data_IF_331271202225
#
_entry.id   IF_331271202225
#
_cell.length_a   1.000
_cell.length_b   1.000
_cell.length_c   1.000
_cell.angle_alpha   90.00
_cell.angle_beta   90.00
_cell.angle_gamma   90.00
#
_symmetry.space_group_name_H-M   'P 1'
#
loop_
_entity.id
_entity.type
_entity.pdbx_description
1 polymer ?
#
# COMPACT_ATOMS: atom_id res chain seq x y z
N UNK A 1 27.32 -0.68 33.73
CA UNK A 1 29.05 -0.22 32.96
C UNK A 1 29.99 -1.06 33.12
N UNK A 2 31.05 -1.26 32.49
CA UNK A 2 30.96 -1.16 31.32
C UNK A 2 31.45 -1.93 30.08
N UNK A 3 30.64 -1.52 29.06
CA UNK A 3 30.94 -2.51 27.66
C UNK A 3 32.03 -1.32 27.09
N UNK A 4 33.67 -1.40 26.60
CA UNK A 4 34.09 -0.97 25.63
C UNK A 4 35.31 -1.42 25.77
N UNK A 5 35.49 -2.12 24.55
CA UNK A 5 36.91 -2.54 23.39
C UNK A 5 36.18 -3.10 22.20
N UNK A 6 35.92 -2.38 21.33
CA UNK A 6 36.66 -1.48 20.15
C UNK A 6 37.77 -3.01 19.71
N UNK A 7 37.07 -3.01 18.18
CA UNK A 7 37.70 -3.03 16.80
C UNK A 7 39.46 -3.68 16.53
N UNK A 8 39.27 -4.67 16.55
CA UNK A 8 40.32 -4.85 15.35
C UNK A 8 40.04 -6.60 15.02
N UNK A 9 39.41 -6.30 13.49
CA UNK A 9 40.56 -6.98 13.03
C UNK A 9 39.84 -6.82 10.85
N UNK A 10 40.60 -5.75 10.46
CA UNK A 10 40.91 -5.55 9.14
C UNK A 10 41.57 -6.50 8.55
N UNK A 11 41.11 -7.57 7.39
CA UNK A 11 42.14 -8.21 6.61
C UNK A 11 41.52 -7.81 5.12
N UNK A 12 42.76 -7.53 4.99
CA UNK A 12 42.81 -6.89 3.03
C UNK A 12 42.06 -7.84 2.64
N UNK A 13 40.97 -6.92 1.59
CA UNK A 13 40.97 -7.65 0.68
C UNK A 13 41.49 -7.16 -0.48
N UNK A 14 42.62 -8.01 -1.65
CA UNK A 14 43.41 -7.31 -2.11
C UNK A 14 42.31 -6.96 -3.56
N UNK A 15 42.31 -6.09 -3.76
CA UNK A 15 41.61 -5.61 -5.27
C UNK A 15 42.45 -5.60 -6.49
N UNK A 16 43.25 -6.19 -7.04
CA UNK A 16 44.18 -6.18 -7.86
C UNK A 16 43.98 -7.32 -8.81
N UNK A 17 43.07 -8.44 -8.67
CA UNK A 17 43.24 -9.56 -9.60
C UNK A 17 42.05 -9.46 -10.72
N UNK A 18 41.22 -8.36 -10.80
CA UNK A 18 39.77 -8.70 -11.69
C UNK A 18 40.15 -7.71 -12.91
N UNK A 19 41.07 -7.69 -13.51
CA UNK A 19 41.46 -7.00 -15.19
C UNK A 19 41.58 -8.42 -15.82
N UNK A 20 41.09 -9.24 -16.41
CA UNK A 20 40.52 -9.77 -17.72
C UNK A 20 39.19 -10.71 -17.76
N UNK A 21 38.64 -9.86 -18.73
CA UNK A 21 37.80 -10.80 -19.14
C UNK A 21 37.67 -12.22 -20.11
N UNK A 22 37.32 -12.97 -19.47
CA UNK A 22 37.09 -14.37 -20.02
C UNK A 22 37.03 -14.51 -21.65
N UNK A 23 38.31 -14.42 -22.40
CA UNK A 23 38.39 -14.96 -24.07
C UNK A 23 37.36 -16.35 -24.31
N UNK A 24 35.77 -15.87 -24.37
CA UNK A 24 34.83 -16.79 -24.98
C UNK A 24 35.14 -17.38 -26.23
N UNK A 25 36.03 -18.60 -26.70
CA UNK A 25 36.60 -19.07 -28.18
C UNK A 25 35.45 -19.61 -28.92
N UNK A 26 35.06 -19.00 -30.22
CA UNK A 26 34.02 -19.57 -31.08
C UNK A 26 32.43 -19.23 -31.19
N UNK A 27 31.83 -18.02 -31.98
CA UNK A 27 30.57 -18.71 -32.76
C UNK A 27 29.48 -18.27 -32.72
N UNK A 28 28.93 -17.60 -31.76
CA UNK A 28 27.67 -17.13 -31.46
C UNK A 28 27.84 -15.49 -31.83
N UNK A 29 27.23 -14.82 -33.11
CA UNK A 29 26.57 -13.91 -33.27
C UNK A 29 25.24 -13.72 -32.38
N UNK A 30 25.41 -12.69 -31.28
CA UNK A 30 24.39 -11.93 -30.80
C UNK A 30 24.41 -11.00 -31.46
N UNK A 31 22.62 -10.92 -32.40
CA UNK A 31 22.79 -9.29 -32.53
C UNK A 31 22.77 -8.28 -32.06
N UNK A 32 23.48 -7.37 -32.54
CA UNK A 32 24.21 -6.40 -31.43
C UNK A 32 22.47 -5.51 -31.19
N UNK A 33 22.32 -5.81 -29.85
CA UNK A 33 20.56 -4.89 -29.99
C UNK A 33 20.81 -3.59 -30.55
N UNK A 34 20.08 -3.08 -31.22
CA UNK A 34 20.26 -1.90 -31.60
C UNK A 34 19.19 -0.87 -30.99
N UNK A 35 20.30 -0.12 -30.43
CA UNK A 35 19.49 0.93 -28.92
C UNK A 35 18.55 1.84 -29.59
N UNK A 36 17.94 1.31 -30.67
CA UNK A 36 17.14 2.66 -31.62
C UNK A 36 15.86 2.61 -30.91
N UNK A 37 15.19 1.46 -30.31
CA UNK A 37 13.52 1.91 -29.65
C UNK A 37 13.39 1.54 -28.03
N UNK A 38 13.99 2.43 -27.05
CA UNK A 38 14.08 1.58 -25.69
C UNK A 38 13.33 2.99 -25.10
N UNK A 39 13.03 4.31 -25.75
CA UNK A 39 12.57 5.58 -25.09
C UNK A 39 11.23 5.77 -24.36
N UNK A 40 10.59 4.32 -24.65
CA UNK A 40 9.24 4.33 -23.95
C UNK A 40 9.13 4.02 -22.52
N UNK A 41 10.31 3.78 -21.59
CA UNK A 41 9.81 3.94 -20.35
C UNK A 41 9.80 5.38 -19.64
N UNK A 42 8.17 5.42 -19.90
CA UNK A 42 7.78 6.71 -19.28
C UNK A 42 8.48 7.04 -17.55
N UNK A 43 9.48 6.83 -17.42
CA UNK A 43 10.13 7.72 -16.27
C UNK A 43 9.17 8.61 -15.35
N UNK A 44 8.63 8.80 -14.56
CA UNK A 44 7.70 9.87 -13.58
C UNK A 44 8.77 10.67 -13.75
N UNK A 45 8.11 11.77 -14.49
CA UNK A 45 8.67 13.24 -14.49
C UNK A 45 9.16 13.62 -12.99
N UNK A 46 10.22 15.02 -13.01
CA UNK A 46 9.94 15.10 -11.75
C UNK A 46 8.95 15.99 -11.15
N UNK A 47 8.27 16.18 -12.09
CA UNK A 47 6.94 17.25 -11.69
C UNK A 47 5.93 16.43 -10.82
N UNK A 48 5.91 15.06 -11.31
CA UNK A 48 4.88 14.04 -11.15
C UNK A 48 4.98 13.90 -9.67
N UNK A 49 6.71 13.57 -9.41
CA UNK A 49 7.13 13.51 -7.17
C UNK A 49 6.97 14.61 -7.10
N UNK A 50 7.03 15.83 -7.49
CA UNK A 50 6.98 16.59 -6.32
C UNK A 50 5.39 16.69 -6.67
N UNK A 51 4.42 17.08 -7.13
CA UNK A 51 2.98 16.70 -7.00
C UNK A 51 2.68 15.24 -5.98
N UNK A 52 2.99 14.43 -6.52
CA UNK A 52 2.98 13.65 -5.49
C UNK A 52 3.10 13.35 -3.76
N UNK A 53 4.51 14.07 -3.98
CA UNK A 53 4.70 14.29 -2.67
C UNK A 53 4.16 15.65 -2.26
N UNK A 54 3.40 16.63 -2.37
CA UNK A 54 2.81 17.66 -1.99
C UNK A 54 1.55 17.12 -2.20
N UNK A 55 0.97 16.41 -2.48
CA UNK A 55 -0.48 15.54 -2.15
C UNK A 55 -0.33 14.95 -1.25
N UNK A 56 0.82 14.09 -1.04
CA UNK A 56 1.16 13.12 0.41
C UNK A 56 1.57 14.22 1.58
N UNK A 57 1.75 15.22 1.29
CA UNK A 57 2.65 15.69 2.70
C UNK A 57 0.68 16.71 3.05
N UNK A 58 -0.11 17.52 2.11
CA UNK A 58 -1.30 17.77 2.28
C UNK A 58 -1.96 16.97 3.05
N UNK A 59 -2.30 15.32 2.59
CA UNK A 59 -3.17 14.26 3.36
C UNK A 59 -2.20 14.10 4.88
N UNK A 60 -0.96 13.97 5.38
CA UNK A 60 -0.49 14.03 6.48
C UNK A 60 -1.17 15.13 7.42
N UNK A 61 -1.01 16.80 6.95
CA UNK A 61 -1.27 17.42 8.01
C UNK A 61 -2.84 17.10 8.06
N UNK A 62 -3.55 17.18 7.13
CA UNK A 62 -5.15 17.51 7.36
C UNK A 62 -5.58 16.20 7.98
N UNK A 63 -4.80 14.78 7.97
CA UNK A 63 -4.98 13.67 9.10
C UNK A 63 -4.16 13.57 10.34
N UNK A 64 -3.25 14.53 10.22
CA UNK A 64 -2.75 14.85 11.37
C UNK A 64 -3.28 16.07 12.09
N UNK A 65 -3.85 17.01 11.89
CA UNK A 65 -5.08 18.18 12.59
C UNK A 65 -6.38 17.40 12.67
N UNK A 66 -6.67 16.78 11.86
CA UNK A 66 -8.25 16.51 12.34
C UNK A 66 -8.15 14.98 13.73
N UNK A 67 -7.11 13.98 13.44
CA UNK A 67 -7.39 13.28 14.11
C UNK A 67 -6.44 13.78 15.53
N UNK A 68 -5.71 14.83 15.76
CA UNK A 68 -5.52 15.20 17.17
C UNK A 68 -6.47 16.34 17.52
N UNK A 69 -7.55 17.03 16.75
CA UNK A 69 -9.02 17.24 17.36
C UNK A 69 -9.28 16.45 18.13
N UNK A 70 -9.67 15.35 17.25
CA UNK A 70 -10.48 14.09 17.91
C UNK A 70 -9.89 13.62 19.24
N UNK A 71 -8.43 13.37 18.81
CA UNK A 71 -7.93 12.31 20.02
C UNK A 71 -7.87 12.95 21.21
N UNK A 72 -7.44 14.67 21.47
CA UNK A 72 -7.27 15.57 22.00
C UNK A 72 -8.65 15.65 22.70
N UNK A 73 -9.40 16.00 21.73
CA UNK A 73 -10.83 16.25 22.21
C UNK A 73 -11.37 14.91 23.35
N UNK A 74 -11.41 13.65 22.79
CA UNK A 74 -11.73 12.27 23.25
C UNK A 74 -10.86 12.07 24.52
N UNK A 75 -9.96 12.61 24.61
CA UNK A 75 -8.54 12.53 25.85
C UNK A 75 -9.65 13.27 27.04
N UNK A 76 -9.74 14.49 26.51
CA UNK A 76 -10.61 15.71 27.59
C UNK A 76 -12.13 15.15 27.70
N UNK A 77 -12.54 14.99 26.78
CA UNK A 77 -13.35 14.03 27.35
C UNK A 77 -13.25 12.87 28.73
N UNK A 78 -12.68 12.15 28.08
CA UNK A 78 -12.59 10.79 28.81
C UNK A 78 -11.71 11.25 30.48
N UNK A 79 -11.18 12.52 30.70
CA UNK A 79 -10.52 12.84 31.48
C UNK A 79 -12.01 13.25 32.68
N UNK A 80 -12.87 13.98 31.99
CA UNK A 80 -13.81 14.55 32.84
C UNK A 80 -15.07 13.14 32.86
N UNK A 81 -15.30 12.29 32.40
CA UNK A 81 -15.55 11.41 32.59
C UNK A 81 -15.37 9.96 33.43
N UNK A 82 -14.06 9.74 33.39
CA UNK A 82 -13.78 8.34 34.02
C UNK A 82 -12.79 8.76 34.89
N UNK A 83 -12.89 8.44 36.62
CA UNK A 83 -11.58 8.56 37.37
C UNK A 83 -10.43 8.16 37.01
N UNK A 84 -10.81 6.81 36.56
CA UNK A 84 -9.28 6.02 36.44
C UNK A 84 -8.67 7.02 35.22
N UNK A 85 -8.77 7.39 34.63
CA UNK A 85 -8.31 8.17 33.51
C UNK A 85 -7.59 9.60 34.09
N UNK A 86 -8.21 10.39 34.93
CA UNK A 86 -7.76 11.28 35.86
C UNK A 86 -6.51 11.16 36.62
N UNK A 87 -6.00 9.73 36.75
CA UNK A 87 -5.09 9.31 37.51
C UNK A 87 -3.73 9.00 36.79
N UNK A 88 -4.46 8.96 35.51
CA UNK A 88 -3.03 8.55 34.85
C UNK A 88 -2.17 9.47 34.40
N UNK A 89 -1.00 9.52 34.10
CA UNK A 89 0.19 10.23 34.10
C UNK A 89 0.17 10.55 32.40
N UNK A 90 0.48 12.07 32.65
CA UNK A 90 0.67 12.97 31.42
C UNK A 90 1.33 11.85 30.64
N UNK A 91 2.48 11.01 30.38
CA UNK A 91 3.10 10.20 29.29
C UNK A 91 1.93 9.28 28.90
N UNK A 92 1.26 8.83 29.57
CA UNK A 92 0.54 7.63 29.33
C UNK A 92 -1.00 8.40 28.30
N UNK A 93 -1.49 9.90 28.86
CA UNK A 93 -2.20 10.16 27.73
C UNK A 93 -2.02 10.61 26.53
N UNK A 94 -0.75 11.20 26.76
CA UNK A 94 -0.25 11.71 25.16
C UNK A 94 0.21 10.03 24.44
N UNK A 95 0.90 9.01 24.62
CA UNK A 95 0.51 7.77 24.26
C UNK A 95 -0.68 7.67 23.74
N UNK A 96 -1.64 7.42 24.09
CA UNK A 96 -2.72 7.65 23.40
C UNK A 96 -3.53 8.05 22.57
N UNK A 97 -2.65 9.83 22.48
CA UNK A 97 -3.36 10.89 21.19
C UNK A 97 -2.61 9.99 20.14
N UNK A 98 -0.96 9.95 20.47
CA UNK A 98 0.19 9.73 19.64
C UNK A 98 -0.52 7.90 18.53
N UNK A 99 -0.97 7.15 19.80
CA UNK A 99 -1.96 5.80 18.82
C UNK A 99 -2.90 6.15 18.38
N UNK A 100 -3.69 6.82 17.74
CA UNK A 100 -4.06 7.63 17.14
C UNK A 100 -3.97 8.32 15.97
N UNK A 101 -3.26 9.14 16.74
CA UNK A 101 -2.86 10.33 15.54
C UNK A 101 -1.87 9.54 14.36
N UNK A 102 -0.91 8.94 14.59
CA UNK A 102 0.25 8.23 14.17
C UNK A 102 -0.06 7.53 12.67
N UNK A 103 -0.95 6.54 12.75
CA UNK A 103 -1.64 5.51 11.79
C UNK A 103 -3.09 6.43 10.75
N UNK A 104 -3.36 7.13 11.29
CA UNK A 104 -3.89 8.58 10.66
C UNK A 104 -3.34 9.23 9.67
N UNK A 105 -2.09 10.07 10.16
CA UNK A 105 -1.25 10.68 9.54
C UNK A 105 -1.33 9.79 8.26
N UNK A 106 -0.45 8.89 8.77
CA UNK A 106 0.18 7.77 7.50
C UNK A 106 -1.00 7.41 6.63
N UNK A 107 -2.24 7.23 6.85
CA UNK A 107 -3.28 6.43 6.04
C UNK A 107 -3.81 7.48 5.40
N UNK A 108 -4.01 9.19 5.85
CA UNK A 108 -4.02 10.36 5.12
C UNK A 108 -3.02 10.48 4.07
N UNK A 109 -2.00 10.56 4.37
CA UNK A 109 -0.95 10.60 3.47
C UNK A 109 -0.79 9.90 2.28
N UNK A 110 -0.94 8.58 2.24
CA UNK A 110 -1.16 7.39 1.15
C UNK A 110 -2.23 8.12 0.84
N UNK A 111 -3.20 8.03 0.92
CA UNK A 111 -4.43 8.25 0.37
C UNK A 111 -4.45 9.76 -0.44
N UNK A 112 -3.99 10.46 -0.42
CA UNK A 112 -3.85 11.91 -1.31
C UNK A 112 -3.04 11.72 -2.16
N UNK A 113 -1.84 11.05 -1.58
CA UNK A 113 -0.69 10.57 -3.05
C UNK A 113 -1.51 9.48 -4.01
N UNK A 114 -1.99 8.30 -4.01
CA UNK A 114 -2.82 7.48 -4.34
C UNK A 114 -4.39 8.48 -5.19
N UNK A 115 -4.53 9.46 -4.51
CA UNK A 115 -5.25 10.32 -5.29
C UNK A 115 -5.18 11.18 -6.54
N UNK A 116 -3.79 11.81 -6.23
CA UNK A 116 -2.78 12.54 -7.20
C UNK A 116 -2.50 11.30 -8.36
N UNK A 117 -1.93 9.93 -8.02
CA UNK A 117 -1.61 9.76 -9.04
C UNK A 117 -2.47 9.03 -10.07
N UNK A 118 -4.22 8.55 -9.32
CA UNK A 118 -5.54 8.19 -10.03
C UNK A 118 -6.02 9.94 -10.75
N UNK A 119 -5.21 11.04 -10.49
CA UNK A 119 -5.98 11.94 -11.25
C UNK A 119 -5.17 12.63 -12.58
N UNK A 120 -3.79 11.76 -12.57
CA UNK A 120 -2.67 12.15 -13.43
C UNK A 120 -2.98 10.94 -14.72
N UNK A 121 -3.91 9.71 -14.05
CA UNK A 121 -4.50 8.32 -15.27
C UNK A 121 -4.83 9.26 -15.95
N UNK A 122 -4.89 9.89 -16.96
CA UNK A 122 -5.67 9.96 -18.82
C UNK A 122 -5.65 8.80 -19.31
N UNK A 123 -6.68 8.71 -19.75
CA UNK A 123 -7.30 8.12 -21.04
C UNK A 123 -7.44 6.34 -20.22
N UNK A 124 -7.17 5.52 -21.07
CA UNK A 124 -7.42 4.16 -21.08
C UNK A 124 -7.07 2.93 -19.58
N UNK A 125 -6.11 3.52 -19.05
CA UNK A 125 -6.25 2.67 -17.51
C UNK A 125 -7.24 3.18 -16.77
N UNK A 126 -7.82 3.79 -16.78
CA UNK A 126 -9.49 4.23 -16.31
C UNK A 126 -10.54 3.25 -16.87
N UNK A 127 -10.73 3.02 -18.10
CA UNK A 127 -11.35 2.04 -18.69
C UNK A 127 -11.11 1.21 -18.73
N UNK A 128 -10.07 0.14 -18.75
CA UNK A 128 -10.02 -1.15 -18.20
C UNK A 128 -9.85 -1.17 -16.68
N UNK A 129 -9.09 -0.75 -15.87
CA UNK A 129 -9.64 -0.95 -14.51
C UNK A 129 -11.27 -0.63 -14.14
N UNK A 130 -11.49 0.05 -15.09
CA UNK A 130 -13.31 0.12 -14.72
C UNK A 130 -14.02 -1.06 -15.45
N UNK A 131 -13.66 -2.01 -16.78
CA UNK A 131 -14.65 -2.44 -17.22
C UNK A 131 -14.19 -3.85 -16.47
N UNK A 132 -12.91 -3.46 -15.55
CA UNK A 132 -12.62 -4.87 -15.22
C UNK A 132 -13.26 -5.44 -13.50
N UNK A 133 -13.66 -3.82 -12.95
CA UNK A 133 -14.43 -3.71 -12.08
C UNK A 133 -15.72 -4.47 -12.11
N UNK A 134 -16.29 -3.82 -13.50
CA UNK A 134 -17.75 -4.69 -13.69
C UNK A 134 -17.93 -5.64 -13.92
N UNK A 135 -16.48 -6.28 -14.62
CA UNK A 135 -16.66 -7.90 -14.22
C UNK A 135 -16.73 -8.28 -13.02
N UNK A 136 -15.73 -7.81 -12.28
CA UNK A 136 -15.69 -8.28 -11.11
C UNK A 136 -16.70 -8.00 -9.94
N UNK A 137 -17.89 -7.01 -10.24
CA UNK A 137 -19.08 -6.63 -9.59
C UNK A 137 -19.94 -7.66 -10.39
N UNK A 138 -19.88 -7.98 -11.35
CA UNK A 138 -21.34 -8.90 -12.03
C UNK A 138 -20.58 -10.58 -11.78
N UNK A 139 -19.48 -10.57 -11.25
CA UNK A 139 -19.19 -12.03 -10.81
C UNK A 139 -19.69 -12.08 -9.23
N UNK A 140 -19.45 -11.02 -8.53
CA UNK A 140 -20.15 -10.65 -7.43
C UNK A 140 -21.09 -11.06 -7.07
N UNK A 141 -22.22 -10.61 -7.78
CA UNK A 141 -23.58 -10.47 -7.78
C UNK A 141 -24.03 -11.82 -8.50
N UNK A 142 -23.47 -12.41 -8.96
CA UNK A 142 -23.74 -14.52 -9.18
C UNK A 142 -23.52 -14.95 -8.00
N UNK A 143 -22.20 -14.68 -6.82
CA UNK A 143 -22.37 -15.54 -5.70
C UNK A 143 -23.37 -15.71 -4.77
N UNK A 144 -23.12 -16.45 -3.82
CA UNK A 144 -23.79 -16.71 -2.95
C UNK A 144 -23.91 -15.87 -1.41
N UNK A 145 -24.65 -16.17 -0.67
CA UNK A 145 -24.88 -14.98 0.46
C UNK A 145 -23.48 -15.08 1.09
N UNK A 146 -23.50 -16.53 1.57
CA UNK A 146 -22.31 -17.09 1.57
C UNK A 146 -20.61 -16.53 1.19
N UNK A 147 -20.74 -16.92 0.11
CA UNK A 147 -19.19 -16.61 -0.93
C UNK A 147 -18.80 -15.38 -0.44
N UNK A 148 -20.33 -14.19 -1.01
CA UNK A 148 -20.23 -12.87 -0.66
C UNK A 148 -19.43 -12.69 0.74
N UNK A 149 -19.89 -13.36 1.84
CA UNK A 149 -19.53 -12.90 3.08
C UNK A 149 -18.26 -13.37 3.35
N UNK A 150 -17.89 -14.46 2.56
CA UNK A 150 -16.27 -14.99 2.70
C UNK A 150 -15.58 -13.83 2.09
N UNK A 151 -15.68 -13.44 0.66
CA UNK A 151 -15.07 -12.90 -0.47
C UNK A 151 -15.20 -11.38 0.41
N UNK A 152 -16.02 -10.74 1.13
CA UNK A 152 -16.17 -9.62 1.54
C UNK A 152 -15.38 -9.58 2.84
N UNK A 153 -15.08 -10.60 3.63
CA UNK A 153 -14.01 -11.02 4.79
C UNK A 153 -12.90 -10.95 3.99
N UNK A 154 -12.52 -11.26 3.06
CA UNK A 154 -10.82 -11.51 2.39
C UNK A 154 -10.53 -10.15 1.86
N UNK A 155 -11.44 -9.42 1.16
CA UNK A 155 -11.10 -8.32 0.92
C UNK A 155 -10.77 -7.08 2.00
N UNK A 156 -11.64 -7.17 3.19
CA UNK A 156 -11.61 -6.70 4.19
C UNK A 156 -10.18 -7.38 6.16
N UNK A 157 -9.73 -8.10 5.21
CA UNK A 157 -9.24 -9.21 5.93
C UNK A 157 -8.27 -8.34 7.21
N UNK A 158 -7.33 -7.31 6.73
CA UNK A 158 -6.29 -6.46 7.65
C UNK A 158 -7.52 -5.63 8.62
N UNK A 159 -9.01 -5.05 7.81
CA UNK A 159 -9.65 -4.22 8.75
C UNK A 159 -10.60 -5.18 10.05
N UNK A 160 -10.47 -6.60 9.37
CA UNK A 160 -11.55 -7.37 10.55
C UNK A 160 -10.31 -7.85 11.55
N UNK A 161 -8.79 -7.95 11.01
CA UNK A 161 -8.27 -8.46 12.00
C UNK A 161 -7.76 -7.62 13.26
N UNK A 162 -7.13 -5.98 12.52
CA UNK A 162 -7.42 -4.75 13.06
C UNK A 162 -8.69 -4.57 14.48
N UNK A 163 -9.66 -4.38 13.96
CA UNK A 163 -10.74 -3.97 14.33
C UNK A 163 -10.86 -5.72 15.34
N UNK A 164 -10.94 -6.71 14.98
CA UNK A 164 -10.98 -7.71 16.26
C UNK A 164 -9.82 -7.53 17.58
N UNK A 165 -8.39 -6.69 17.08
CA UNK A 165 -7.69 -7.06 17.61
C UNK A 165 -8.09 -5.69 18.67
N UNK A 166 -8.11 -4.44 18.42
CA UNK A 166 -8.73 -3.61 18.78
C UNK A 166 -9.85 -3.90 19.29
N UNK A 167 -11.23 -4.43 19.36
CA UNK A 167 -11.64 -4.59 19.81
C UNK A 167 -11.66 -5.61 21.36
N UNK A 168 -10.97 -6.42 21.23
CA UNK A 168 -10.49 -7.37 22.06
C UNK A 168 -9.57 -6.81 23.08
N UNK A 169 -9.21 -6.05 22.94
CA UNK A 169 -8.51 -4.71 23.81
C UNK A 169 -9.32 -3.73 24.97
N UNK A 170 -10.75 -3.66 23.73
CA UNK A 170 -11.71 -2.75 24.16
C UNK A 170 -12.23 -3.61 25.54
N UNK A 171 -12.85 -4.95 25.13
CA UNK A 171 -13.38 -5.58 26.08
C UNK A 171 -12.33 -6.36 26.98
N UNK A 172 -11.53 -6.07 26.72
CA UNK A 172 -10.40 -6.82 28.16
C UNK A 172 -10.48 -5.77 29.16
N UNK A 173 -10.15 -4.42 28.71
CA UNK A 173 -9.92 -3.31 29.35
C UNK A 173 -11.38 -3.47 30.31
N UNK A 174 -12.55 -3.24 29.48
CA UNK A 174 -14.34 -3.33 30.16
C UNK A 174 -14.08 -3.97 30.90
N UNK A 175 -13.77 -5.71 31.05
CA UNK A 175 -13.91 -6.49 32.10
C UNK A 175 -12.48 -6.17 33.14
N UNK A 176 -11.26 -5.63 33.37
CA UNK A 176 -10.65 -5.35 34.03
C UNK A 176 -10.85 -4.03 34.98
N UNK A 177 -11.87 -2.91 34.21
CA UNK A 177 -11.98 -2.12 34.62
C UNK A 177 -13.27 -2.11 35.99
N UNK A 178 -14.17 -3.40 35.20
CA UNK A 178 -15.17 -3.45 36.16
C UNK A 178 -15.01 -4.40 37.56
N UNK A 179 -13.77 -4.81 37.86
CA UNK A 179 -13.56 -5.60 38.40
C UNK A 179 -13.49 -4.68 40.16
N UNK A 180 -13.85 -4.42 41.09
CA UNK A 180 -13.91 -3.71 41.88
C UNK A 180 -13.04 -4.79 43.18
N UNK A 181 -12.97 -5.67 43.24
CA UNK A 181 -12.18 -6.20 44.47
C UNK A 181 -10.68 -6.29 44.74
N UNK A 182 -10.16 -5.85 43.31
CA UNK A 182 -8.98 -5.58 43.32
C UNK A 182 -8.23 -4.37 43.54
N UNK A 183 -6.77 -4.26 43.99
CA UNK A 183 -5.91 -2.83 44.32
C UNK A 183 -5.33 -2.63 42.96
N UNK A 184 -5.02 -1.40 42.68
CA UNK A 184 -4.74 -0.52 41.37
C UNK A 184 -3.17 -1.52 41.15
N UNK A 185 -2.27 -1.79 41.97
CA UNK A 185 -0.91 -2.21 41.85
C UNK A 185 -1.14 -3.89 41.14
N UNK A 186 -2.11 -4.99 41.53
CA UNK A 186 -2.65 -6.12 41.09
C UNK A 186 -2.95 -6.12 39.28
N UNK A 187 -3.92 -4.87 39.34
CA UNK A 187 -4.36 -4.64 37.94
C UNK A 187 -3.37 -4.11 36.90
N UNK A 188 -2.50 -3.77 37.42
CA UNK A 188 -0.98 -3.23 36.56
C UNK A 188 -0.37 -4.29 36.07
N UNK A 189 -0.32 -5.38 37.14
CA UNK A 189 0.57 -6.32 36.84
C UNK A 189 -0.11 -7.08 35.60
N UNK A 190 -1.34 -7.74 35.86
CA UNK A 190 -2.59 -7.90 35.05
C UNK A 190 -2.19 -7.44 33.90
N UNK A 191 -2.71 -6.29 33.57
CA UNK A 191 -2.49 -5.85 32.12
C UNK A 191 -1.22 -5.79 31.29
N UNK A 192 -0.43 -5.79 31.91
CA UNK A 192 1.44 -6.06 31.61
C UNK A 192 1.14 -7.88 31.18
N UNK A 193 0.53 -8.87 31.90
CA UNK A 193 0.54 -10.00 31.02
C UNK A 193 -0.56 -10.34 29.85
N UNK A 194 -1.86 -9.55 30.13
CA UNK A 194 -2.89 -9.34 28.80
C UNK A 194 -1.95 -8.57 27.82
N UNK A 195 -0.81 -7.41 27.92
CA UNK A 195 -0.50 -6.85 26.77
C UNK A 195 0.70 -7.71 26.39
N UNK A 196 1.45 -8.58 27.23
CA UNK A 196 2.13 -9.39 26.61
C UNK A 196 1.78 -10.58 25.51
N UNK A 197 0.49 -11.10 26.37
CA UNK A 197 -0.27 -12.32 25.54
C UNK A 197 -0.92 -11.41 24.17
N UNK A 198 -1.39 -10.52 24.33
CA UNK A 198 -1.97 -9.82 22.90
C UNK A 198 -0.83 -9.23 21.48
N UNK A 199 0.15 -9.04 22.55
CA UNK A 199 1.17 -8.97 21.42
C UNK A 199 2.13 -10.36 20.44
N UNK A 200 2.33 -11.70 21.30
CA UNK A 200 1.65 -12.54 20.65
C UNK A 200 0.90 -13.21 20.11
N UNK A 201 -0.54 -12.77 20.31
CA UNK A 201 -1.51 -13.34 19.49
C UNK A 201 -1.14 -12.60 18.30
N UNK A 202 -1.10 -11.57 18.17
CA UNK A 202 -1.39 -10.54 17.10
C UNK A 202 0.18 -11.08 15.88
N UNK A 203 1.23 -11.70 16.55
CA UNK A 203 2.25 -11.97 16.35
C UNK A 203 1.97 -13.43 15.60
N UNK A 204 1.45 -14.28 15.95
CA UNK A 204 0.61 -15.49 15.69
C UNK A 204 -0.46 -15.03 14.35
N UNK A 205 -1.43 -14.35 14.46
CA UNK A 205 -2.33 -13.42 13.53
C UNK A 205 -1.31 -13.21 12.50
N UNK A 206 -0.22 -12.58 12.80
CA UNK A 206 0.07 -11.60 11.51
C UNK A 206 1.46 -12.66 10.74
N UNK A 207 2.00 -14.16 11.17
CA UNK A 207 2.37 -14.79 10.76
C UNK A 207 1.47 -15.66 9.68
N UNK A 208 0.46 -16.15 10.62
CA UNK A 208 -1.03 -16.70 9.73
C UNK A 208 -0.52 -16.28 8.25
N UNK A 209 -1.43 -15.13 8.49
CA UNK A 209 -1.77 -14.36 6.87
C UNK A 209 -0.57 -14.30 6.47
N UNK A 210 0.38 -13.94 6.56
CA UNK A 210 1.60 -14.11 5.57
C UNK A 210 2.06 -15.72 5.07
N UNK A 211 1.66 -16.98 5.86
CA UNK A 211 1.40 -17.99 5.53
C UNK A 211 0.56 -18.19 4.36
N UNK A 212 -0.87 -18.08 5.06
CA UNK A 212 -1.94 -17.84 3.57
C UNK A 212 -1.58 -17.37 2.66
N UNK A 213 -0.97 -16.24 2.93
CA UNK A 213 -0.47 -15.08 1.34
C UNK A 213 -0.07 -15.99 0.50
N UNK A 214 1.46 -16.88 1.22
CA UNK A 214 2.20 -17.49 0.74
C UNK A 214 1.46 -18.55 -0.20
N UNK A 215 0.60 -19.32 0.75
CA UNK A 215 -0.06 -20.70 0.09
C UNK A 215 -1.29 -20.57 -0.97
N UNK A 216 -1.87 -19.12 -0.96
CA UNK A 216 -2.84 -18.36 -1.31
C UNK A 216 -1.72 -18.14 -3.34
N UNK A 217 -0.96 -17.36 -3.60
CA UNK A 217 -0.10 -17.45 -4.36
C UNK A 217 0.81 -18.09 -4.97
N UNK A 218 0.99 -19.42 -3.95
CA UNK A 218 1.40 -20.86 -4.61
C UNK A 218 0.32 -21.69 -5.37
N UNK A 219 -0.37 -21.68 -5.10
CA UNK A 219 -1.82 -22.36 -5.97
C UNK A 219 -1.84 -21.64 -6.97
N UNK A 220 -2.06 -20.25 -6.88
CA UNK A 220 -2.52 -19.42 -8.28
C UNK A 220 -1.04 -18.62 -8.57
N UNK A 221 -0.36 -18.45 -9.55
CA UNK A 221 1.09 -18.54 -9.74
C UNK A 221 0.50 -17.12 -10.20
N UNK A 222 0.52 -15.88 -9.92
CA UNK A 222 -0.11 -15.03 -11.01
C UNK A 222 0.86 -14.48 -11.72
N UNK A 223 0.79 -15.43 -13.05
CA UNK A 223 1.04 -14.96 -14.22
C UNK A 223 0.61 -13.50 -14.97
N UNK A 224 1.56 -12.49 -14.30
CA UNK A 224 0.57 -10.65 -14.24
C UNK A 224 0.80 -10.43 -16.26
N UNK A 225 -0.29 -11.02 -16.69
CA UNK A 225 -0.70 -10.25 -17.98
C UNK A 225 -1.65 -9.13 -17.83
N UNK A 226 -1.21 -8.49 -16.48
CA UNK A 226 -2.00 -6.95 -16.81
C UNK A 226 -1.07 -5.89 -17.71
N UNK A 227 -0.16 -5.77 -17.86
CA UNK A 227 1.05 -5.53 -18.78
C UNK A 227 0.75 -5.65 -20.21
N UNK A 228 0.27 -6.81 -20.55
CA UNK A 228 0.02 -8.29 -21.93
C UNK A 228 -1.30 -7.04 -22.38
N UNK A 229 -2.25 -7.36 -21.36
CA UNK A 229 -3.64 -6.50 -21.72
C UNK A 229 -3.96 -5.60 -21.66
N UNK A 230 -2.97 -4.53 -20.97
CA UNK A 230 -2.97 -3.01 -21.39
C UNK A 230 -1.84 -2.35 -22.37
N UNK A 231 -0.73 -3.18 -23.16
CA UNK A 231 -0.25 -3.52 -24.33
C UNK A 231 -1.38 -3.76 -25.51
N UNK A 232 -2.04 -4.46 -25.55
CA UNK A 232 -3.19 -4.96 -26.03
C UNK A 232 -4.24 -3.82 -26.47
N UNK A 233 -4.53 -3.18 -25.23
CA UNK A 233 -5.58 -2.32 -25.32
C UNK A 233 -4.94 -1.15 -25.85
N UNK A 234 -4.62 -0.70 -26.11
CA UNK A 234 -3.52 0.66 -26.13
C UNK A 234 -3.14 0.44 -27.72
N UNK A 235 -2.99 -0.75 -28.48
CA UNK A 235 -2.54 -1.73 -30.07
C UNK A 235 -4.21 -0.94 -30.79
N UNK A 236 -5.72 -1.75 -29.83
CA UNK A 236 -6.85 -1.36 -30.21
C UNK A 236 -7.03 0.00 -30.63
N UNK A 237 -6.81 0.88 -29.52
CA UNK A 237 -7.29 1.88 -29.82
C UNK A 237 -6.22 3.01 -30.09
N UNK A 238 -5.30 2.81 -30.87
CA UNK A 238 -4.01 3.12 -31.50
C UNK A 238 -5.12 3.06 -33.39
N UNK A 239 -5.21 1.79 -33.62
CA UNK A 239 -6.03 1.33 -34.35
C UNK A 239 -7.35 2.02 -34.81
N UNK A 240 -8.11 2.03 -33.77
CA UNK A 240 -9.30 2.93 -33.97
C UNK A 240 -9.42 4.28 -34.42
N UNK A 241 -8.16 5.07 -33.41
CA UNK A 241 -7.90 6.46 -33.98
C UNK A 241 -7.21 6.31 -35.37
N UNK A 242 -6.44 5.30 -36.03
CA UNK A 242 -5.91 5.72 -37.29
C UNK A 242 -7.19 5.76 -38.40
N UNK A 243 -8.37 4.95 -37.95
CA UNK A 243 -9.15 4.40 -38.81
C UNK A 243 -9.94 6.07 -38.78
N UNK A 244 -10.34 6.18 -37.59
CA UNK A 244 -11.29 7.82 -37.40
C UNK A 244 -10.75 8.47 -38.21
N UNK A 245 -8.78 8.71 -37.80
CA UNK A 245 -8.66 9.81 -38.72
C UNK A 245 -8.59 9.55 -39.96
N UNK A 246 -8.56 8.61 -40.64
CA UNK A 246 -8.59 8.10 -41.95
C UNK A 246 -9.93 8.36 -42.57
N UNK A 247 -10.94 8.16 -42.12
CA UNK A 247 -12.39 8.95 -42.29
C UNK A 247 -12.80 10.00 -42.26
N UNK A 248 -12.07 10.92 -41.29
CA UNK A 248 -12.07 12.39 -40.92
C UNK A 248 -11.37 12.90 -42.53
N UNK A 249 -10.16 12.38 -42.89
CA UNK A 249 -9.52 12.44 -43.95
C UNK A 249 -10.45 12.63 -45.39
N UNK A 250 -10.73 13.92 -46.19
CA UNK A 250 -11.37 14.44 -47.04
C UNK A 250 -10.65 13.74 -48.63
N UNK A 251 -11.43 12.87 -49.40
CA UNK A 251 -10.51 12.57 -50.74
C UNK A 251 -10.16 13.67 -50.93
N UNK A 252 -8.88 13.78 -51.23
CA UNK A 252 -7.75 14.49 -52.13
C UNK A 252 -8.00 14.68 -53.08
N UNK A 253 -9.16 15.75 -54.01
CA UNK A 253 -9.74 15.76 -54.92
C UNK A 253 -8.65 15.68 -55.70
N UNK A 254 -8.10 14.30 -56.09
CA UNK A 254 -7.14 14.75 -57.71
C UNK A 254 -7.73 15.61 -58.67
N UNK A 255 -6.81 16.96 -58.76
CA UNK A 255 -6.99 17.99 -59.76
C UNK A 255 -6.62 17.35 -60.78
N UNK A 256 -6.89 16.90 -62.10
CA UNK A 256 -6.23 16.04 -62.87
C UNK A 256 -4.86 17.49 -63.23
N UNK A 257 -3.85 17.50 -63.77
CA UNK A 257 -2.91 18.42 -64.09
C UNK A 257 -2.95 17.39 -66.05
N UNK A 258 -3.74 19.08 -66.50
CA UNK A 258 -3.82 18.88 -67.52
C UNK A 258 -2.60 19.45 -68.26
N UNK A 259 -1.64 18.80 -69.12
CA UNK A 259 -0.28 19.46 -69.44
C UNK A 259 -0.44 19.46 -71.19
N UNK A 260 -0.90 20.26 -71.19
CA UNK A 260 -0.34 20.71 -72.66
C UNK A 260 1.01 20.64 -73.33
#
# INVERSE_FOLDING_TARGET
MPFASIIRTSKHIDITHLRHPPTTHEGQIYPLFTSHRLTSVKLATQEDIEGHAAASRRGAIEGTAVSSIAAIGGSYYAHRRFPGYRALPLSLKLLGVVIVVAPCLSIQAERRGLEYDKSKWEGEGVRFLHNKQMTEDSRWEELTTRDKLADWAERHQYSLILGGWASSLAFAGAIISRDKVQTTAQKVVQARMWAQGLTIGLLIVAGALTQTRRAAAAKHPVTDHSWRDLLEAQEQEARERAALKEQVTPPSRRVPVSAT
#
